data_IF_349539368340
#
_entry.id   IF_349539368340
#
_cell.length_a   1.000
_cell.length_b   1.000
_cell.length_c   1.000
_cell.angle_alpha   90.00
_cell.angle_beta   90.00
_cell.angle_gamma   90.00
#
_symmetry.space_group_name_H-M   'P 1'
#
loop_
_entity.id
_entity.type
_entity.pdbx_description
1 polymer ?
#
# COMPACT_ATOMS: atom_id res chain seq x y z
N UNK A 1 16.07 -16.81 56.35
CA UNK A 1 15.69 -16.98 55.16
C UNK A 1 14.70 -16.76 54.17
N UNK A 2 13.64 -16.95 54.47
CA UNK A 2 12.22 -16.36 53.88
C UNK A 2 12.39 -15.03 53.47
N UNK A 3 12.12 -14.41 54.41
CA UNK A 3 12.35 -12.54 54.21
C UNK A 3 13.39 -12.41 52.86
N UNK A 4 14.59 -13.18 52.93
CA UNK A 4 15.73 -12.37 52.13
C UNK A 4 15.51 -12.80 50.68
N UNK A 5 14.68 -14.26 50.48
CA UNK A 5 14.14 -14.45 49.38
C UNK A 5 13.23 -13.86 48.95
N UNK A 6 12.26 -12.87 49.60
CA UNK A 6 11.27 -12.61 49.09
C UNK A 6 11.61 -10.86 48.95
N UNK A 7 12.78 -10.75 49.09
CA UNK A 7 13.34 -9.43 49.20
C UNK A 7 14.46 -9.48 47.62
N UNK A 8 14.91 -10.71 47.75
CA UNK A 8 15.47 -11.38 46.64
C UNK A 8 14.62 -11.43 45.03
N UNK A 9 13.16 -11.88 45.31
CA UNK A 9 11.97 -11.63 44.29
C UNK A 9 11.89 -10.39 43.85
N UNK A 10 11.38 -9.50 44.94
CA UNK A 10 11.28 -8.59 44.62
C UNK A 10 11.58 -7.05 43.94
N UNK A 11 12.99 -7.67 44.08
CA UNK A 11 14.20 -6.79 42.89
C UNK A 11 14.64 -7.43 41.72
N UNK A 12 13.84 -8.54 41.93
CA UNK A 12 13.84 -9.23 40.02
C UNK A 12 12.65 -8.72 39.56
N UNK A 13 11.62 -8.67 39.98
CA UNK A 13 10.41 -7.84 39.18
C UNK A 13 10.38 -6.82 39.19
N UNK A 14 11.26 -5.47 39.74
CA UNK A 14 11.27 -4.55 39.60
C UNK A 14 12.56 -3.99 38.27
N UNK A 15 12.60 -4.88 38.11
CA UNK A 15 14.23 -4.82 36.71
C UNK A 15 13.47 -4.70 35.44
N UNK A 16 12.21 -5.21 35.26
CA UNK A 16 11.20 -5.22 33.67
C UNK A 16 10.21 -4.22 33.33
N UNK A 17 10.77 -3.04 33.85
CA UNK A 17 9.46 -2.21 33.79
C UNK A 17 9.63 -1.08 32.64
N UNK A 18 10.45 -1.43 31.97
CA UNK A 18 10.93 -0.31 30.42
C UNK A 18 10.67 -1.48 29.15
N UNK A 19 9.36 -1.81 29.07
CA UNK A 19 8.77 -2.40 27.74
C UNK A 19 8.40 -1.14 26.74
N UNK A 20 8.17 0.12 27.04
CA UNK A 20 7.52 0.93 26.03
C UNK A 20 8.63 1.75 25.53
N UNK A 21 8.24 1.40 24.19
CA UNK A 21 8.92 1.91 22.74
C UNK A 21 8.84 3.71 23.06
N UNK A 22 9.48 4.98 23.17
CA UNK A 22 9.26 6.13 22.88
C UNK A 22 9.04 5.99 21.38
N UNK A 23 7.86 6.87 21.20
CA UNK A 23 6.80 7.16 19.85
C UNK A 23 7.96 8.33 19.74
N UNK A 24 8.31 8.86 18.26
CA UNK A 24 9.04 10.20 17.76
C UNK A 24 7.82 10.73 16.93
N UNK A 25 8.06 11.88 16.35
CA UNK A 25 7.51 12.34 15.33
C UNK A 25 7.73 11.64 13.75
N UNK A 26 8.75 11.13 13.97
CA UNK A 26 9.62 10.16 12.44
C UNK A 26 8.79 8.66 12.37
N UNK A 27 7.82 8.15 13.26
CA UNK A 27 7.26 7.30 13.71
C UNK A 27 6.15 7.10 12.88
N UNK A 28 5.61 8.60 12.41
CA UNK A 28 4.31 8.97 12.00
C UNK A 28 4.55 9.62 10.64
N UNK A 29 5.77 10.18 10.05
CA UNK A 29 6.08 10.61 8.77
C UNK A 29 6.93 9.84 8.07
N UNK A 30 8.09 9.69 8.32
CA UNK A 30 8.91 9.05 7.49
C UNK A 30 9.07 7.00 7.79
N UNK A 31 8.83 6.70 8.92
CA UNK A 31 9.03 5.81 9.76
C UNK A 31 7.76 4.27 8.65
N UNK A 32 6.72 4.92 8.79
CA UNK A 32 5.33 4.72 8.66
C UNK A 32 4.88 3.60 9.86
N UNK A 33 5.33 3.37 11.02
CA UNK A 33 5.15 2.30 11.99
C UNK A 33 3.67 2.54 12.55
N UNK A 34 2.69 3.25 12.51
CA UNK A 34 1.47 3.39 12.54
C UNK A 34 0.63 3.21 11.17
N UNK A 35 1.06 3.60 10.15
CA UNK A 35 0.71 3.54 8.78
C UNK A 35 -0.21 1.93 8.96
N UNK A 36 -1.16 1.96 8.75
CA UNK A 36 -2.34 0.61 8.73
C UNK A 36 -1.93 0.41 7.47
N UNK A 37 -1.83 -0.73 6.48
CA UNK A 37 -1.12 -1.16 5.30
C UNK A 37 -2.60 -1.17 4.79
N UNK A 38 -2.86 -1.12 3.49
CA UNK A 38 -4.15 -0.79 2.60
C UNK A 38 -3.84 -1.36 1.20
N UNK A 39 -4.46 -1.76 0.26
CA UNK A 39 -4.60 -2.13 -0.77
C UNK A 39 -4.55 -0.74 -1.46
N UNK A 40 -3.48 -0.27 -2.35
CA UNK A 40 -3.79 1.09 -3.36
C UNK A 40 -4.01 0.29 -5.10
N UNK A 41 -4.18 1.59 -5.79
CA UNK A 41 -3.94 1.31 -7.30
C UNK A 41 -4.29 0.37 -7.89
N UNK A 42 -5.76 -0.25 -7.10
CA UNK A 42 -6.58 -1.32 -7.92
C UNK A 42 -7.73 -0.71 -8.38
N UNK A 43 -8.43 -0.63 -9.31
CA UNK A 43 -9.75 -0.20 -9.77
C UNK A 43 -10.73 -1.09 -10.22
N UNK A 44 -11.51 -2.03 -9.46
CA UNK A 44 -13.21 -2.51 -9.49
C UNK A 44 -12.87 -2.52 -10.83
N UNK A 45 -13.66 -3.74 -11.53
CA UNK A 45 -14.33 -3.45 -12.97
C UNK A 45 -15.70 -3.74 -12.83
N UNK A 46 -16.93 -3.32 -13.90
CA UNK A 46 -18.25 -3.40 -13.47
C UNK A 46 -18.71 -4.37 -13.56
N UNK A 47 -18.19 -5.76 -14.30
CA UNK A 47 -18.46 -7.07 -13.68
C UNK A 47 -18.03 -7.40 -12.46
N UNK A 48 -17.53 -7.15 -11.92
CA UNK A 48 -17.15 -7.34 -10.30
C UNK A 48 -16.30 -8.69 -10.39
N UNK A 49 -16.07 -9.18 -11.67
CA UNK A 49 -14.63 -10.61 -11.89
C UNK A 49 -12.97 -10.30 -11.99
N UNK A 50 -12.93 -8.75 -12.34
CA UNK A 50 -11.66 -8.57 -12.49
C UNK A 50 -11.52 -6.49 -11.85
N UNK A 51 -10.37 -6.56 -11.38
CA UNK A 51 -9.60 -5.68 -11.38
C UNK A 51 -8.54 -5.51 -12.39
N UNK A 52 -8.18 -3.63 -12.76
CA UNK A 52 -7.23 -3.43 -13.26
C UNK A 52 -6.25 -2.42 -12.34
N UNK A 53 -5.10 -2.54 -12.48
CA UNK A 53 -3.91 -1.54 -11.93
C UNK A 53 -2.90 -1.34 -12.63
N UNK A 54 -2.10 -0.25 -12.11
CA UNK A 54 -0.96 0.65 -13.49
C UNK A 54 -0.21 0.08 -12.64
N UNK A 55 0.96 -1.12 -13.57
CA UNK A 55 1.97 -1.85 -13.46
C UNK A 55 3.23 -1.43 -14.35
N UNK A 56 4.07 -1.11 -14.03
CA UNK A 56 5.08 -0.58 -14.74
C UNK A 56 5.07 0.12 -16.32
N UNK A 57 3.95 1.31 -16.32
CA UNK A 57 3.79 2.11 -17.64
C UNK A 57 2.30 1.88 -18.26
N UNK A 58 1.73 0.61 -17.93
CA UNK A 58 0.91 -0.39 -18.58
C UNK A 58 -0.42 -0.25 -17.67
N UNK A 59 -1.39 -0.61 -17.76
CA UNK A 59 -3.15 -0.52 -16.99
C UNK A 59 -3.31 -2.31 -17.94
N UNK A 60 -2.83 -2.58 -16.53
CA UNK A 60 -3.39 -4.10 -16.86
C UNK A 60 -4.60 -4.88 -15.70
N UNK A 61 -5.38 -5.82 -16.62
CA UNK A 61 -6.24 -6.68 -16.12
C UNK A 61 -6.14 -8.05 -15.10
N UNK A 62 -6.20 -8.13 -14.12
CA UNK A 62 -5.96 -9.31 -13.49
C UNK A 62 -7.37 -10.01 -12.91
N UNK A 63 -7.81 -11.17 -13.00
CA UNK A 63 -9.25 -12.17 -12.41
C UNK A 63 -8.41 -11.82 -10.95
N UNK A 64 -9.79 -11.36 -10.17
CA UNK A 64 -9.71 -11.38 -8.89
C UNK A 64 -9.49 -12.86 -7.86
N UNK A 65 -10.02 -14.02 -8.53
CA UNK A 65 -9.50 -15.17 -7.90
C UNK A 65 -8.20 -15.67 -8.02
N UNK A 66 -7.35 -15.09 -9.08
CA UNK A 66 -6.33 -16.07 -9.02
C UNK A 66 -5.20 -15.29 -8.86
N UNK A 67 -5.85 -13.72 -9.27
CA UNK A 67 -4.61 -12.71 -9.25
C UNK A 67 -3.76 -12.90 -10.74
N UNK A 68 -4.17 -13.75 -11.34
CA UNK A 68 -3.37 -13.72 -12.92
C UNK A 68 -3.67 -12.96 -13.95
N UNK A 69 -2.98 -12.29 -14.51
CA UNK A 69 -2.67 -11.23 -15.72
C UNK A 69 -3.90 -11.48 -16.43
N UNK A 70 -4.96 -11.65 -16.92
CA UNK A 70 -5.62 -11.69 -18.00
C UNK A 70 -5.77 -10.45 -19.52
N UNK A 71 -5.38 -9.58 -19.53
CA UNK A 71 -4.62 -8.59 -20.36
C UNK A 71 -4.07 -7.64 -20.17
N UNK A 72 -3.80 -6.90 -21.02
CA UNK A 72 -2.90 -5.46 -20.95
C UNK A 72 -3.97 -4.21 -21.48
N UNK A 73 -4.76 -4.00 -21.04
CA UNK A 73 -5.89 -2.81 -21.24
C UNK A 73 -4.80 -1.90 -22.16
N UNK A 74 -4.05 -0.65 -21.57
CA UNK A 74 -3.28 -0.04 -22.34
C UNK A 74 -1.73 0.00 -22.15
N UNK A 75 -0.58 0.21 -22.61
CA UNK A 75 0.56 0.25 -22.40
C UNK A 75 0.93 1.65 -23.19
N UNK A 76 1.24 2.56 -21.93
CA UNK A 76 1.63 3.81 -22.29
C UNK A 76 2.89 3.95 -23.50
N UNK A 77 3.93 2.62 -23.33
CA UNK A 77 4.89 2.53 -24.39
C UNK A 77 4.89 2.29 -25.62
N UNK A 78 3.76 1.88 -25.56
CA UNK A 78 3.15 1.16 -26.96
C UNK A 78 3.11 2.54 -27.87
N UNK A 79 2.15 3.80 -27.22
CA UNK A 79 1.54 4.33 -27.88
C UNK A 79 2.52 5.64 -28.82
N UNK A 80 2.10 6.13 -29.67
CA UNK A 80 2.91 7.35 -30.30
C UNK A 80 2.16 8.66 -30.24
N UNK A 81 2.44 9.24 -29.38
CA UNK A 81 3.86 9.40 -29.19
C UNK A 81 4.12 8.78 -27.52
N UNK A 82 4.82 7.93 -27.20
CA UNK A 82 4.80 7.20 -25.86
C UNK A 82 4.80 8.72 -24.88
N UNK A 83 3.60 7.85 -23.43
CA UNK A 83 3.13 8.66 -22.52
C UNK A 83 3.18 7.73 -21.62
N UNK A 84 4.08 8.43 -20.63
CA UNK A 84 4.29 8.09 -18.94
C UNK A 84 2.46 8.27 -18.15
N UNK A 85 2.29 7.21 -17.71
CA UNK A 85 0.89 6.98 -17.05
C UNK A 85 0.90 7.47 -15.47
N UNK A 86 0.37 8.74 -15.01
CA UNK A 86 1.07 8.77 -13.51
C UNK A 86 -0.57 8.12 -12.84
N UNK A 87 -1.72 8.29 -13.28
CA UNK A 87 -2.73 7.72 -13.48
C UNK A 87 -3.94 7.53 -14.07
N UNK A 88 -4.87 7.22 -14.10
CA UNK A 88 -6.07 6.55 -14.77
C UNK A 88 -7.51 6.40 -14.05
N UNK A 89 -8.25 6.53 -15.22
CA UNK A 89 -10.27 6.44 -14.68
C UNK A 89 -10.62 5.63 -16.13
N UNK A 90 -11.89 4.72 -15.90
CA UNK A 90 -12.40 4.73 -16.65
C UNK A 90 -13.96 5.54 -16.65
N UNK A 91 -14.46 5.65 -17.74
CA UNK A 91 -16.26 6.05 -17.52
C UNK A 91 -16.86 5.13 -17.38
N UNK A 92 -18.24 5.09 -16.86
CA UNK A 92 -19.23 4.88 -16.17
C UNK A 92 -19.40 3.00 -16.77
N UNK A 93 -19.36 3.32 -18.19
CA UNK A 93 -19.32 2.25 -19.53
C UNK A 93 -18.07 1.25 -19.85
N UNK A 94 -16.56 1.52 -18.94
CA UNK A 94 -15.81 1.02 -19.19
C UNK A 94 -14.88 1.42 -20.72
N UNK A 95 -15.67 2.09 -21.75
CA UNK A 95 -15.57 2.12 -22.95
C UNK A 95 -14.53 2.96 -23.24
N UNK A 96 -14.11 4.45 -22.14
CA UNK A 96 -13.08 5.12 -22.27
C UNK A 96 -12.06 4.93 -21.04
N UNK A 97 -10.82 5.38 -21.28
CA UNK A 97 -10.05 5.74 -20.30
C UNK A 97 -9.43 6.99 -20.53
N UNK A 98 -9.59 8.15 -18.95
CA UNK A 98 -9.22 9.03 -19.05
C UNK A 98 -7.56 9.00 -18.57
N UNK A 99 -6.37 9.41 -19.09
CA UNK A 99 -5.17 8.92 -18.29
C UNK A 99 -4.45 10.40 -17.90
N UNK A 100 -4.00 10.25 -16.63
CA UNK A 100 -3.71 11.22 -15.82
C UNK A 100 -1.88 11.31 -16.01
N UNK A 101 -1.22 12.04 -16.94
CA UNK A 101 0.40 12.50 -17.34
C UNK A 101 1.18 13.72 -16.55
N UNK A 102 2.65 13.83 -16.29
CA UNK A 102 3.10 14.71 -15.81
C UNK A 102 2.45 15.19 -14.67
N UNK A 103 2.30 14.21 -13.82
CA UNK A 103 1.86 15.06 -12.24
C UNK A 103 2.98 15.36 -11.93
N UNK A 104 2.79 16.68 -11.30
CA UNK A 104 4.05 17.55 -10.41
C UNK A 104 3.03 17.50 -9.08
N UNK A 105 3.88 16.44 -8.01
CA UNK A 105 3.64 16.67 -6.42
C UNK A 105 4.12 17.80 -5.65
N UNK A 106 3.10 18.78 -5.09
CA UNK A 106 3.50 19.83 -4.08
C UNK A 106 3.59 19.91 -3.12
N UNK A 107 3.97 18.38 -2.23
CA UNK A 107 4.41 17.70 -1.05
C UNK A 107 4.94 16.53 -1.63
#
# INVERSE_FOLDING_TARGET
MKKISVILLAVIISGQLMAQKQITVEDFTSNNIFLAKSVRGIRWMNDGQYYSALKKNAIVKYDVTTGSIVATILDGNALEPNISISDYSFSDDEQQILVLTDRKSIY
#
